data_IF_456100511914
#
_entry.id   IF_456100511914
#
_cell.length_a   1.000
_cell.length_b   1.000
_cell.length_c   1.000
_cell.angle_alpha   90.00
_cell.angle_beta   90.00
_cell.angle_gamma   90.00
#
_symmetry.space_group_name_H-M   'P 1'
#
loop_
_entity.id
_entity.type
_entity.pdbx_description
1 polymer ?
#
# COMPACT_ATOMS: atom_id res chain seq x y z
N UNK A 1 14.42 64.69 -34.08
CA UNK A 1 12.85 63.48 -33.52
C UNK A 1 13.53 62.81 -34.49
N UNK A 2 14.17 61.32 -33.46
CA UNK A 2 14.14 60.07 -33.72
C UNK A 2 14.65 59.32 -32.39
N UNK A 3 13.90 58.28 -32.16
CA UNK A 3 13.81 57.65 -30.76
C UNK A 3 14.77 56.86 -30.28
N UNK A 4 14.64 56.70 -28.83
CA UNK A 4 14.69 55.62 -27.74
C UNK A 4 15.41 54.62 -28.48
N UNK A 5 16.68 54.35 -27.52
CA UNK A 5 16.99 53.12 -26.84
C UNK A 5 17.86 53.09 -25.73
N UNK A 6 17.14 52.16 -24.82
CA UNK A 6 17.43 52.05 -23.43
C UNK A 6 18.40 51.04 -23.14
N UNK A 7 19.51 51.15 -23.37
CA UNK A 7 20.33 49.99 -22.79
C UNK A 7 20.53 49.45 -21.31
N UNK A 8 19.69 49.19 -20.43
CA UNK A 8 20.04 48.76 -19.09
C UNK A 8 19.81 47.35 -18.78
N UNK A 9 21.43 47.00 -19.08
CA UNK A 9 21.97 45.71 -18.57
C UNK A 9 22.04 45.70 -16.97
N UNK A 10 21.79 44.87 -16.10
CA UNK A 10 22.22 44.07 -15.19
C UNK A 10 21.90 42.63 -15.42
N UNK A 11 22.60 41.60 -15.51
CA UNK A 11 23.05 40.37 -15.40
C UNK A 11 23.30 40.52 -14.11
N UNK A 12 22.49 39.52 -13.33
CA UNK A 12 22.95 39.25 -12.24
C UNK A 12 21.55 38.82 -11.26
N UNK A 13 21.17 37.81 -12.21
CA UNK A 13 20.14 37.00 -11.26
C UNK A 13 21.11 35.42 -11.48
N UNK A 14 21.79 35.62 -10.18
CA UNK A 14 22.92 35.03 -9.72
C UNK A 14 21.94 33.86 -8.61
N UNK A 15 21.42 32.98 -8.90
CA UNK A 15 20.99 31.65 -8.08
C UNK A 15 19.79 31.78 -7.01
N UNK A 16 18.90 31.98 -6.76
CA UNK A 16 17.76 31.29 -5.58
C UNK A 16 18.00 29.77 -6.41
N UNK A 17 18.78 28.62 -6.43
CA UNK A 17 18.43 27.78 -6.63
C UNK A 17 17.51 27.46 -5.34
N UNK A 18 15.69 27.02 -5.45
CA UNK A 18 14.84 27.29 -4.71
C UNK A 18 15.07 25.28 -4.10
N UNK A 19 16.64 25.43 -3.26
CA UNK A 19 16.07 23.42 -3.08
C UNK A 19 15.12 24.01 -1.93
N UNK A 20 14.14 23.71 -2.23
CA UNK A 20 13.07 23.20 -1.55
C UNK A 20 12.86 21.67 -1.50
N UNK A 21 13.78 21.49 -1.18
CA UNK A 21 13.68 19.54 -0.64
C UNK A 21 13.05 19.73 0.65
N UNK A 22 12.05 20.25 0.48
CA UNK A 22 10.26 19.49 1.40
C UNK A 22 10.55 18.54 1.74
N UNK A 23 10.06 17.99 2.94
CA UNK A 23 9.83 16.31 2.74
C UNK A 23 8.87 16.02 1.38
N UNK A 24 9.38 15.02 1.06
CA UNK A 24 8.68 14.51 -0.08
C UNK A 24 7.23 14.12 0.06
N UNK A 25 6.37 14.59 -0.47
CA UNK A 25 5.06 14.97 -0.13
C UNK A 25 4.56 13.67 -0.18
N UNK A 26 4.75 12.24 -0.83
CA UNK A 26 4.81 11.16 -0.62
C UNK A 26 5.02 10.77 0.65
N UNK A 27 6.41 10.83 1.10
CA UNK A 27 6.64 10.58 2.59
C UNK A 27 5.85 11.05 3.46
N UNK A 28 5.34 12.13 3.34
CA UNK A 28 4.20 13.00 4.30
C UNK A 28 2.89 11.82 4.17
N UNK A 29 2.54 11.67 2.47
CA UNK A 29 1.38 10.82 3.01
C UNK A 29 1.44 8.85 3.77
N UNK A 30 2.30 8.75 3.28
CA UNK A 30 2.82 7.48 3.50
C UNK A 30 2.53 7.52 5.62
N UNK A 31 3.52 8.55 5.70
CA UNK A 31 3.41 8.22 7.25
C UNK A 31 2.31 8.57 8.13
N UNK A 32 1.10 9.49 7.71
CA UNK A 32 -0.25 9.62 7.44
C UNK A 32 -0.67 8.17 8.04
N UNK A 33 -1.01 7.35 6.66
CA UNK A 33 -1.14 6.31 6.89
C UNK A 33 -1.21 5.27 7.47
N UNK A 34 0.88 5.38 8.18
CA UNK A 34 0.85 4.40 8.88
C UNK A 34 0.56 4.82 10.49
N UNK A 35 0.33 5.94 10.69
CA UNK A 35 -0.13 6.89 11.52
C UNK A 35 -1.56 6.21 11.93
N UNK A 36 -2.50 6.57 10.77
CA UNK A 36 -4.05 6.05 10.75
C UNK A 36 -4.44 4.55 11.03
N UNK A 37 -3.55 3.49 10.47
CA UNK A 37 -2.86 2.18 10.63
C UNK A 37 -3.03 1.82 11.95
N UNK A 38 -1.93 2.22 12.85
CA UNK A 38 -1.42 2.48 14.14
C UNK A 38 -3.04 2.79 15.10
N UNK A 39 -3.43 4.18 14.60
CA UNK A 39 -4.57 4.13 14.99
C UNK A 39 -5.93 3.20 15.31
N UNK A 40 -6.37 2.53 14.16
CA UNK A 40 -6.86 1.71 14.13
C UNK A 40 -6.82 0.31 14.43
N UNK A 41 -5.06 0.34 14.68
CA UNK A 41 -4.90 -1.15 15.61
C UNK A 41 -4.65 -0.99 16.95
N UNK A 42 -5.26 0.14 17.27
CA UNK A 42 -4.95 0.61 19.15
C UNK A 42 -6.44 0.79 19.59
N UNK A 43 -8.20 0.15 18.49
CA UNK A 43 -9.00 0.07 18.61
C UNK A 43 -9.24 -2.02 19.44
N UNK A 44 -10.78 -1.92 19.66
CA UNK A 44 -10.51 -3.00 19.38
C UNK A 44 -11.71 -4.13 18.78
N UNK A 45 -10.68 -4.40 17.80
CA UNK A 45 -11.45 -5.12 16.63
C UNK A 45 -11.56 -6.84 16.67
N UNK A 46 -12.35 -7.42 16.09
CA UNK A 46 -12.80 -8.34 15.78
C UNK A 46 -11.79 -9.52 15.14
N UNK A 47 -11.40 -8.62 14.01
CA UNK A 47 -10.97 -9.23 13.23
C UNK A 47 -9.41 -8.42 12.61
N UNK A 48 -8.22 -8.81 11.83
CA UNK A 48 -7.10 -8.49 11.60
C UNK A 48 -6.72 -8.92 10.39
N UNK A 49 -6.09 -8.58 9.12
CA UNK A 49 -5.30 -8.42 8.35
C UNK A 49 -4.09 -7.79 7.93
N UNK A 50 -2.93 -8.07 8.03
CA UNK A 50 -1.89 -6.93 7.87
C UNK A 50 -0.89 -7.70 6.90
N UNK A 51 -0.81 -6.97 5.92
CA UNK A 51 0.04 -7.57 4.74
C UNK A 51 1.43 -6.16 5.15
N UNK A 52 2.73 -6.85 5.03
CA UNK A 52 3.92 -5.82 5.52
C UNK A 52 5.06 -6.16 4.07
N UNK A 53 5.33 -5.18 3.66
CA UNK A 53 6.02 -5.39 2.00
C UNK A 53 7.74 -4.96 2.64
N UNK A 54 8.29 -6.07 2.65
CA UNK A 54 10.07 -5.54 2.56
C UNK A 54 10.38 -6.02 1.61
N UNK A 55 11.32 -5.20 1.19
CA UNK A 55 12.15 -5.62 0.00
C UNK A 55 11.57 -6.41 -1.38
N UNK A 56 10.68 -6.23 -1.49
CA UNK A 56 9.35 -6.77 -2.64
C UNK A 56 9.01 -8.27 -2.08
N UNK A 57 8.91 -8.40 -0.79
CA UNK A 57 8.68 -9.84 -0.46
C UNK A 57 7.41 -9.16 0.79
N UNK A 58 6.49 -10.24 -0.10
CA UNK A 58 5.17 -10.11 1.35
C UNK A 58 4.70 -11.03 2.07
N UNK A 59 5.27 -10.60 3.67
CA UNK A 59 4.62 -11.28 4.82
C UNK A 59 3.27 -10.81 5.23
N UNK A 60 2.57 -11.70 5.73
CA UNK A 60 1.00 -11.78 5.35
C UNK A 60 0.51 -12.51 7.09
N UNK A 61 0.05 -11.61 7.78
CA UNK A 61 -0.79 -12.27 8.85
C UNK A 61 -2.45 -12.37 9.01
N UNK A 62 -2.80 -13.24 9.27
CA UNK A 62 -4.41 -13.06 9.54
C UNK A 62 -5.06 -13.16 11.11
N UNK A 63 -5.69 -12.79 11.69
CA UNK A 63 -6.29 -13.00 13.04
C UNK A 63 -7.70 -12.89 13.18
N UNK A 64 -8.67 -13.41 13.83
CA UNK A 64 -9.97 -13.11 13.79
C UNK A 64 -10.60 -13.89 15.40
N UNK A 65 -11.24 -13.00 15.73
CA UNK A 65 -12.03 -13.39 17.31
C UNK A 65 -13.87 -13.68 16.62
N UNK A 66 -14.08 -15.04 17.16
CA UNK A 66 -15.69 -15.00 16.11
C UNK A 66 -16.44 -15.40 17.50
N UNK A 67 -17.22 -14.88 17.85
CA UNK A 67 -18.25 -15.50 18.57
C UNK A 67 -19.83 -17.16 18.33
N UNK A 68 -19.22 -16.89 17.07
CA UNK A 68 -20.23 -17.80 16.61
C UNK A 68 -19.01 -18.82 15.39
N UNK A 69 -19.74 -19.38 14.64
CA UNK A 69 -19.20 -20.59 13.75
C UNK A 69 -19.46 -19.42 12.46
N UNK A 70 -20.71 -19.02 12.27
CA UNK A 70 -21.04 -18.40 11.07
C UNK A 70 -20.45 -17.41 10.71
N UNK A 71 -20.45 -16.54 11.53
CA UNK A 71 -19.68 -15.13 11.58
C UNK A 71 -18.01 -15.47 11.41
N UNK A 72 -17.27 -16.72 11.95
CA UNK A 72 -16.13 -16.93 11.12
C UNK A 72 -15.97 -17.63 10.25
N UNK A 73 -17.12 -17.81 9.20
CA UNK A 73 -16.67 -18.35 7.66
C UNK A 73 -17.51 -16.76 6.48
N UNK A 74 -18.34 -15.87 7.14
CA UNK A 74 -18.50 -14.98 6.19
C UNK A 74 -17.35 -13.60 6.44
N UNK A 75 -16.62 -13.67 7.99
CA UNK A 75 -15.89 -12.37 8.06
C UNK A 75 -14.60 -12.55 7.08
N UNK A 76 -13.67 -13.72 6.95
CA UNK A 76 -12.75 -13.81 5.82
C UNK A 76 -13.09 -13.37 4.21
N UNK A 77 -14.67 -13.64 3.58
CA UNK A 77 -14.82 -12.99 2.61
C UNK A 77 -15.42 -11.89 2.27
N UNK A 78 -15.53 -10.92 3.50
CA UNK A 78 -15.45 -9.75 3.90
C UNK A 78 -14.74 -9.16 3.79
N UNK A 79 -13.61 -9.14 4.53
CA UNK A 79 -12.21 -9.12 4.16
C UNK A 79 -11.98 -8.77 2.73
N UNK A 80 -12.08 -10.34 1.93
CA UNK A 80 -11.11 -10.37 0.85
C UNK A 80 -12.05 -9.37 0.08
N UNK A 81 -13.65 -9.59 -0.10
CA UNK A 81 -14.73 -8.48 -0.73
C UNK A 81 -14.04 -6.38 -0.88
N UNK A 82 -13.79 -6.59 0.81
CA UNK A 82 -13.24 -5.20 0.79
C UNK A 82 -11.46 -4.76 0.07
N UNK A 83 -10.76 -6.04 0.46
CA UNK A 83 -9.40 -6.07 -0.56
C UNK A 83 -9.58 -6.02 -1.96
N UNK A 84 -10.72 -6.72 -2.68
CA UNK A 84 -11.20 -6.72 -4.18
C UNK A 84 -11.75 -5.11 -4.45
N UNK A 85 -12.12 -4.91 -3.66
CA UNK A 85 -12.90 -3.61 -3.88
C UNK A 85 -11.88 -2.55 -4.35
N UNK A 86 -10.76 -2.30 -3.08
CA UNK A 86 -9.59 -1.54 -3.18
C UNK A 86 -8.36 -1.56 -4.36
N UNK A 87 -8.38 -2.60 -4.61
CA UNK A 87 -7.08 -3.27 -5.27
C UNK A 87 -8.24 -2.98 -6.63
N UNK A 88 -9.31 -2.95 -7.37
CA UNK A 88 -10.26 -2.91 -8.16
C UNK A 88 -10.45 -1.04 -8.46
N UNK A 89 -10.66 -0.52 -7.30
CA UNK A 89 -10.54 1.53 -7.69
C UNK A 89 -9.14 1.78 -8.04
N UNK A 90 -8.20 1.14 -7.55
CA UNK A 90 -6.68 1.29 -7.88
C UNK A 90 -6.29 1.25 -9.50
N UNK A 91 -7.16 0.49 -9.78
CA UNK A 91 -6.52 -0.18 -11.08
C UNK A 91 -7.46 -0.13 -12.93
N UNK A 92 -8.56 0.39 -11.85
CA UNK A 92 -9.71 1.33 -12.18
C UNK A 92 -10.74 -0.28 -13.47
N UNK A 93 -10.34 -1.41 -12.83
CA UNK A 93 -11.64 -2.72 -13.65
C UNK A 93 -12.42 -2.79 -12.69
N UNK A 94 -13.19 -4.41 -12.93
CA UNK A 94 -14.27 -4.43 -12.23
C UNK A 94 -13.34 -5.68 -11.11
N UNK A 95 -14.48 -5.77 -9.98
CA UNK A 95 -13.75 -6.75 -8.88
C UNK A 95 -13.92 -7.79 -9.51
N UNK A 96 -15.14 -8.28 -10.34
CA UNK A 96 -14.61 -9.81 -10.97
C UNK A 96 -13.59 -10.07 -11.29
N UNK A 97 -13.14 -9.28 -11.97
CA UNK A 97 -11.27 -9.28 -12.71
C UNK A 97 -10.33 -9.46 -12.17
N UNK A 98 -10.57 -8.43 -11.00
CA UNK A 98 -9.46 -8.91 -10.24
C UNK A 98 -9.75 -10.20 -9.18
N UNK A 99 -11.07 -10.87 -9.30
CA UNK A 99 -11.16 -11.67 -8.46
C UNK A 99 -10.25 -13.01 -9.45
N UNK A 100 -10.51 -13.28 -10.31
CA UNK A 100 -10.21 -13.85 -11.57
C UNK A 100 -8.96 -14.00 -11.60
N UNK A 101 -8.30 -13.17 -12.20
CA UNK A 101 -6.61 -12.51 -12.02
C UNK A 101 -5.94 -13.56 -10.98
N UNK A 102 -6.14 -12.33 -9.74
CA UNK A 102 -5.70 -13.40 -8.51
C UNK A 102 -5.99 -15.04 -7.97
N UNK A 103 -6.86 -15.60 -8.58
CA UNK A 103 -6.93 -16.60 -8.73
C UNK A 103 -6.85 -17.50 -9.67
N UNK A 104 -5.77 -16.79 -10.82
CA UNK A 104 -4.94 -17.26 -11.76
C UNK A 104 -3.71 -17.44 -11.14
N UNK A 105 -3.24 -16.30 -10.48
CA UNK A 105 -2.22 -16.31 -9.91
C UNK A 105 -2.18 -17.06 -8.74
N UNK A 106 -3.13 -17.08 -7.66
CA UNK A 106 -2.95 -18.23 -6.49
C UNK A 106 -2.41 -19.48 -7.10
N UNK A 107 -3.13 -19.94 -8.67
CA UNK A 107 -2.77 -21.22 -9.02
C UNK A 107 -1.50 -21.06 -9.62
N UNK A 108 -1.24 -20.24 -10.06
CA UNK A 108 0.96 -20.29 -10.30
C UNK A 108 1.89 -20.86 -9.21
N UNK A 109 1.10 -19.99 -8.18
CA UNK A 109 2.14 -20.16 -6.49
C UNK A 109 1.66 -21.45 -5.90
N UNK A 110 1.09 -22.70 -6.50
CA UNK A 110 1.30 -24.40 -5.83
C UNK A 110 3.08 -24.36 -6.11
N UNK A 111 3.40 -24.59 -4.67
CA UNK A 111 4.11 -24.82 -3.48
C UNK A 111 4.96 -23.90 -2.87
N UNK A 112 4.88 -23.10 -1.74
CA UNK A 112 6.16 -22.72 -1.26
C UNK A 112 5.84 -24.26 0.31
N UNK A 113 7.08 -24.89 0.43
CA UNK A 113 7.12 -25.81 1.45
C UNK A 113 6.32 -24.88 2.90
N UNK A 114 5.10 -25.38 3.16
CA UNK A 114 5.10 -25.26 4.66
C UNK A 114 5.37 -26.04 5.64
N UNK A 115 6.89 -26.85 5.70
CA UNK A 115 7.88 -27.52 6.35
C UNK A 115 8.71 -27.09 7.50
N UNK A 116 7.77 -25.84 8.45
CA UNK A 116 9.17 -25.97 9.57
C UNK A 116 9.57 -27.18 10.12
N UNK A 117 9.14 -29.19 9.49
CA UNK A 117 9.63 -29.82 9.79
C UNK A 117 11.25 -30.28 8.52
N UNK A 118 11.51 -29.79 7.97
CA UNK A 118 12.42 -29.73 7.21
C UNK A 118 13.80 -29.24 7.41
N UNK A 119 14.23 -29.11 8.85
CA UNK A 119 15.04 -29.29 9.11
C UNK A 119 15.64 -30.24 9.26
N UNK A 120 17.06 -30.66 8.33
CA UNK A 120 17.49 -32.07 8.58
C UNK A 120 18.11 -32.12 10.14
N UNK A 121 17.48 -33.19 11.01
CA UNK A 121 17.95 -33.19 12.49
C UNK A 121 19.31 -34.04 12.01
N UNK A 122 20.51 -33.31 13.06
CA UNK A 122 21.52 -34.13 13.27
C UNK A 122 22.80 -32.77 13.95
#
# INVERSE_FOLDING_TARGET
MTDSDAEADPDTSHRASDDNDGPDADSDAFAREVDRARELLSTDADALFVGVVNDGEVETTFSQRADDREQEALQPLALLAAHLRLVSNEAGVEPSTVAGDAATLAGQVEEVPTAADDLPGK
#
